data_IF_801873677534
#
_entry.id   IF_801873677534
#
_cell.length_a   1.000
_cell.length_b   1.000
_cell.length_c   1.000
_cell.angle_alpha   90.00
_cell.angle_beta   90.00
_cell.angle_gamma   90.00
#
_symmetry.space_group_name_H-M   'P 1'
#
loop_
_entity.id
_entity.type
_entity.pdbx_description
1 polymer ?
#
# COMPACT_ATOMS: atom_id res chain seq x y z
N UNK A 1 -18.77 13.33 -1.31
CA UNK A 1 -18.82 14.36 -0.93
C UNK A 1 -19.48 15.10 -2.28
N UNK A 2 -20.84 15.83 -2.08
CA UNK A 2 -21.65 16.04 -3.26
C UNK A 2 -20.88 17.30 -4.45
N UNK A 3 -20.69 18.20 -3.12
CA UNK A 3 -19.91 19.08 -4.24
C UNK A 3 -18.34 18.95 -5.34
N UNK A 4 -17.52 17.73 -4.78
CA UNK A 4 -16.91 17.21 -5.49
C UNK A 4 -17.08 16.40 -6.82
N UNK A 5 -18.41 15.97 -6.61
CA UNK A 5 -19.09 15.02 -7.56
C UNK A 5 -19.96 15.81 -8.54
N UNK A 6 -20.67 16.81 -8.02
CA UNK A 6 -21.15 17.92 -8.93
C UNK A 6 -20.23 18.50 -10.18
N UNK A 7 -19.18 18.97 -9.18
CA UNK A 7 -17.73 19.50 -10.60
C UNK A 7 -17.24 18.67 -11.23
N UNK A 8 -17.00 17.71 -11.04
CA UNK A 8 -16.56 16.30 -11.91
C UNK A 8 -17.52 15.75 -12.93
N UNK A 9 -18.76 16.12 -12.39
CA UNK A 9 -19.89 15.72 -13.52
C UNK A 9 -19.65 16.95 -14.80
N UNK A 10 -19.85 18.36 -14.11
CA UNK A 10 -19.64 19.46 -14.96
C UNK A 10 -18.10 19.53 -15.68
N UNK A 11 -17.66 19.24 -15.08
CA UNK A 11 -16.07 19.47 -16.13
C UNK A 11 -15.61 18.35 -16.77
N UNK A 12 -16.20 17.38 -16.62
CA UNK A 12 -15.91 15.89 -17.35
C UNK A 12 -14.57 15.88 -17.52
N UNK A 13 -14.12 15.89 -16.42
CA UNK A 13 -12.50 15.60 -16.94
C UNK A 13 -12.09 13.92 -17.24
N UNK A 14 -10.95 14.08 -18.09
CA UNK A 14 -10.29 12.76 -18.70
C UNK A 14 -9.67 12.37 -17.62
N UNK A 15 -9.05 13.06 -16.44
CA UNK A 15 -7.65 12.27 -15.82
C UNK A 15 -8.36 13.24 -14.74
N UNK A 16 -8.16 11.86 -13.52
CA UNK A 16 -8.52 12.68 -11.88
C UNK A 16 -7.10 11.92 -11.45
N UNK A 17 -6.45 13.05 -10.58
CA UNK A 17 -5.31 12.89 -9.68
C UNK A 17 -5.47 12.99 -8.49
N UNK A 18 -5.93 11.74 -7.37
CA UNK A 18 -5.90 11.56 -5.92
C UNK A 18 -4.38 12.07 -5.23
N UNK A 19 -4.75 12.84 -4.88
CA UNK A 19 -3.60 12.61 -3.64
C UNK A 19 -2.98 12.82 -1.97
N UNK A 20 -3.97 12.06 -1.84
CA UNK A 20 -4.42 12.23 -0.23
C UNK A 20 -4.18 10.78 -0.02
N UNK A 21 -4.32 10.52 1.54
CA UNK A 21 -3.64 9.13 2.13
C UNK A 21 -4.43 7.55 2.02
N UNK A 22 -3.44 6.60 1.65
CA UNK A 22 -3.81 5.72 1.16
C UNK A 22 -5.60 4.85 1.33
N UNK A 23 -5.48 4.98 2.72
CA UNK A 23 -7.28 4.71 3.29
C UNK A 23 -7.89 4.99 2.60
N UNK A 24 -8.06 6.51 2.78
CA UNK A 24 -9.16 7.15 2.06
C UNK A 24 -9.09 7.64 0.31
N UNK A 25 -8.10 7.14 -0.26
CA UNK A 25 -7.80 7.23 -1.45
C UNK A 25 -8.99 6.45 -1.65
N UNK A 26 -9.03 5.23 -1.34
CA UNK A 26 -9.23 3.84 -2.64
C UNK A 26 -10.41 4.03 -2.18
N UNK A 27 -11.35 4.53 -1.37
CA UNK A 27 -12.63 4.57 -1.07
C UNK A 27 -13.28 5.72 -1.88
N UNK A 28 -12.76 7.13 -2.00
CA UNK A 28 -13.16 8.40 -3.13
C UNK A 28 -12.74 7.95 -4.68
N UNK A 29 -11.96 6.75 -4.65
CA UNK A 29 -11.41 6.52 -6.33
C UNK A 29 -12.58 6.11 -6.44
N UNK A 30 -12.92 4.97 -5.63
CA UNK A 30 -14.34 4.14 -6.10
C UNK A 30 -15.60 4.66 -5.92
N UNK A 31 -16.07 5.88 -5.54
CA UNK A 31 -16.87 6.28 -5.10
C UNK A 31 -17.18 6.99 -5.98
N UNK A 32 -16.15 7.84 -6.90
CA UNK A 32 -16.27 8.71 -8.33
C UNK A 32 -16.19 7.80 -9.70
N UNK A 33 -16.06 6.48 -9.64
CA UNK A 33 -16.08 5.72 -10.62
C UNK A 33 -17.53 5.23 -10.53
N UNK A 34 -18.59 5.32 -9.26
CA UNK A 34 -19.67 3.99 -9.60
C UNK A 34 -20.55 5.59 -9.38
N UNK A 35 -20.23 6.68 -9.69
CA UNK A 35 -20.95 8.10 -9.47
C UNK A 35 -20.80 8.94 -10.65
N UNK A 36 -20.40 8.95 -11.41
CA UNK A 36 -19.97 9.55 -12.67
C UNK A 36 -20.19 8.67 -13.81
N UNK A 37 -21.12 9.53 -14.75
CA UNK A 37 -21.40 8.78 -16.01
C UNK A 37 -20.63 8.60 -17.15
N UNK A 38 -19.42 9.15 -16.70
CA UNK A 38 -17.98 8.72 -17.81
C UNK A 38 -17.17 7.87 -16.81
N UNK A 39 -16.20 7.34 -17.67
CA UNK A 39 -14.99 6.67 -16.93
C UNK A 39 -13.66 7.63 -16.81
N UNK A 40 -13.51 8.33 -16.30
CA UNK A 40 -12.25 9.28 -16.25
C UNK A 40 -10.84 7.76 -15.90
N UNK A 41 -10.00 8.46 -16.06
CA UNK A 41 -8.41 7.44 -15.34
C UNK A 41 -8.07 8.06 -14.20
N UNK A 42 -8.45 7.32 -13.47
CA UNK A 42 -8.48 8.00 -11.54
C UNK A 42 -6.78 7.15 -11.77
N UNK A 43 -5.78 8.59 -10.79
CA UNK A 43 -4.88 7.81 -10.64
C UNK A 43 -4.46 8.73 -8.93
N UNK A 44 -4.07 7.20 -8.29
CA UNK A 44 -3.75 7.38 -6.95
C UNK A 44 -2.60 7.45 -6.51
N UNK A 45 -1.91 8.44 -6.41
CA UNK A 45 -0.58 8.50 -6.09
C UNK A 45 -0.18 9.02 -4.69
N UNK A 46 -1.32 8.80 -3.99
CA UNK A 46 -0.72 8.89 -2.59
C UNK A 46 -0.57 10.28 -2.28
N UNK A 47 0.07 10.29 -0.61
CA UNK A 47 0.36 11.87 -0.72
C UNK A 47 1.52 12.21 -1.00
N UNK A 48 2.22 11.71 -1.81
CA UNK A 48 3.53 11.64 -2.57
C UNK A 48 3.26 13.40 -3.46
N UNK A 49 1.98 13.71 -3.88
CA UNK A 49 2.06 15.30 -3.68
C UNK A 49 2.35 16.13 -2.86
N UNK A 50 2.07 15.91 -1.14
CA UNK A 50 2.50 16.49 -0.07
C UNK A 50 3.73 16.78 -0.17
N UNK A 51 4.66 16.17 -0.44
CA UNK A 51 6.42 15.99 -0.84
C UNK A 51 6.43 17.09 -1.58
N UNK A 52 5.83 16.95 -2.71
CA UNK A 52 6.59 17.80 -3.66
C UNK A 52 5.61 19.28 -3.75
N UNK A 53 4.48 19.00 -2.86
CA UNK A 53 4.27 20.73 -2.98
C UNK A 53 4.81 21.30 -1.42
N UNK A 54 5.83 20.47 -0.44
CA UNK A 54 6.22 21.31 0.84
C UNK A 54 5.98 20.68 1.87
N UNK A 55 4.31 20.57 1.53
CA UNK A 55 3.67 20.00 3.33
C UNK A 55 3.56 18.87 3.80
N UNK A 56 4.74 18.14 3.28
CA UNK A 56 5.33 16.97 4.10
C UNK A 56 6.57 17.27 4.69
N UNK A 57 7.22 16.92 5.93
CA UNK A 57 8.81 17.26 5.70
C UNK A 57 9.23 16.25 5.09
N UNK A 58 10.46 16.91 4.68
CA UNK A 58 11.52 16.45 3.53
C UNK A 58 11.92 15.44 4.60
N UNK A 59 12.32 14.74 4.15
CA UNK A 59 13.04 13.35 4.53
C UNK A 59 14.54 13.51 4.16
N UNK A 60 15.11 13.86 5.45
CA UNK A 60 16.86 13.80 4.55
C UNK A 60 17.24 13.00 3.69
N UNK A 61 17.75 13.47 2.68
CA UNK A 61 18.37 12.43 1.28
C UNK A 61 19.02 11.38 2.47
N UNK A 62 20.12 11.50 3.15
CA UNK A 62 21.15 10.48 3.81
C UNK A 62 20.14 9.03 4.85
N UNK A 63 18.96 10.27 5.45
CA UNK A 63 17.77 8.84 6.09
C UNK A 63 17.09 7.78 5.07
N UNK A 64 16.91 8.79 3.86
CA UNK A 64 16.15 7.70 2.82
C UNK A 64 17.42 6.87 2.08
N UNK A 65 18.80 7.15 1.54
CA UNK A 65 19.80 6.52 1.63
C UNK A 65 19.97 5.29 2.45
N UNK A 66 19.38 5.47 3.86
CA UNK A 66 20.16 4.31 5.10
C UNK A 66 18.65 3.49 5.21
N UNK A 67 17.49 3.56 4.10
CA UNK A 67 16.00 3.40 4.17
C UNK A 67 15.03 3.44 5.54
N UNK A 68 15.77 4.71 6.21
CA UNK A 68 15.86 4.79 7.63
C UNK A 68 15.24 5.82 7.65
N UNK A 69 13.83 6.53 6.65
CA UNK A 69 13.14 7.69 6.71
C UNK A 69 12.09 7.51 7.73
N UNK A 70 11.30 6.06 7.73
CA UNK A 70 10.39 5.72 8.66
C UNK A 70 10.84 5.60 10.19
N UNK A 71 12.43 5.91 10.87
CA UNK A 71 12.56 5.55 12.15
C UNK A 71 12.64 7.37 11.85
N UNK A 72 13.59 8.51 10.95
CA UNK A 72 13.01 9.91 11.03
C UNK A 72 11.65 10.46 11.12
N UNK A 73 10.70 10.03 10.80
CA UNK A 73 9.19 10.45 10.57
C UNK A 73 9.06 9.77 11.99
N UNK A 74 9.71 8.66 12.80
CA UNK A 74 9.05 8.53 13.92
C UNK A 74 9.40 9.59 15.21
N UNK A 75 10.73 10.11 14.96
CA UNK A 75 11.29 10.83 15.44
C UNK A 75 11.10 12.46 15.40
N UNK A 76 10.36 12.95 14.00
CA UNK A 76 10.12 14.23 13.78
C UNK A 76 8.62 14.39 14.58
N UNK A 77 8.04 13.15 14.86
CA UNK A 77 6.44 13.40 14.95
C UNK A 77 5.79 12.57 16.22
N UNK A 78 7.00 12.41 17.03
CA UNK A 78 6.67 11.59 18.33
C UNK A 78 5.21 11.84 18.92
N UNK A 79 4.63 12.77 18.89
CA UNK A 79 3.61 12.49 19.92
C UNK A 79 2.24 12.05 19.12
N UNK A 80 2.47 11.30 17.64
CA UNK A 80 1.56 10.95 17.04
C UNK A 80 1.90 9.66 16.93
N UNK A 81 3.07 9.21 16.70
CA UNK A 81 3.42 8.10 16.22
C UNK A 81 3.93 7.26 17.75
N UNK A 82 4.13 7.77 18.69
CA UNK A 82 4.42 6.78 20.10
C UNK A 82 2.83 5.97 20.35
N UNK A 83 1.87 6.90 20.31
CA UNK A 83 0.65 6.45 20.70
C UNK A 83 0.19 5.02 19.97
N UNK A 84 0.68 5.18 18.59
CA UNK A 84 0.15 4.52 17.42
C UNK A 84 1.02 3.01 17.58
N UNK A 85 2.36 2.60 18.28
CA UNK A 85 3.25 2.20 18.23
C UNK A 85 2.78 1.30 19.82
N UNK A 86 2.00 2.31 21.10
CA UNK A 86 1.89 1.51 21.51
C UNK A 86 0.76 0.34 21.57
N UNK A 87 -0.20 0.56 20.58
CA UNK A 87 -1.37 -0.17 20.45
C UNK A 87 -0.80 -1.68 19.71
N UNK A 88 0.66 -1.46 18.90
CA UNK A 88 0.83 -2.86 18.23
C UNK A 88 1.64 -3.65 18.97
N UNK A 89 2.03 -3.14 20.14
CA UNK A 89 2.95 -3.81 21.08
C UNK A 89 2.75 -5.60 21.49
N UNK A 90 0.78 -5.59 20.73
CA UNK A 90 0.81 -7.09 20.85
C UNK A 90 1.51 -8.21 19.88
N UNK A 91 1.40 -7.38 18.91
CA UNK A 91 2.14 -8.16 17.45
C UNK A 91 3.47 -8.88 17.70
N UNK A 92 4.61 -8.08 18.37
CA UNK A 92 5.51 -8.68 18.56
C UNK A 92 5.62 -10.23 19.33
N UNK A 93 4.62 -10.32 20.57
CA UNK A 93 4.43 -10.91 21.44
C UNK A 93 3.84 -12.01 20.92
N UNK A 94 2.45 -11.70 19.85
CA UNK A 94 1.71 -12.88 19.18
C UNK A 94 2.33 -13.22 18.11
N UNK A 95 3.59 -12.84 17.08
CA UNK A 95 4.59 -13.00 16.25
C UNK A 95 5.76 -14.26 16.89
N UNK A 96 6.13 -14.09 17.91
CA UNK A 96 6.86 -14.92 18.88
C UNK A 96 5.90 -15.79 19.32
N UNK A 97 4.38 -15.94 19.64
CA UNK A 97 3.73 -17.00 20.42
C UNK A 97 3.31 -17.95 19.39
N UNK A 98 3.29 -17.42 18.06
CA UNK A 98 2.79 -18.27 16.70
C UNK A 98 3.59 -18.01 15.52
N UNK A 99 5.20 -18.16 16.06
CA UNK A 99 5.61 -18.64 14.95
C UNK A 99 6.27 -19.81 14.16
N UNK A 100 5.62 -21.07 15.31
CA UNK A 100 5.60 -22.22 15.14
C UNK A 100 4.51 -22.84 14.36
N UNK A 101 3.19 -21.87 14.18
CA UNK A 101 2.39 -21.96 13.57
C UNK A 101 1.62 -20.92 12.72
N UNK A 102 3.14 -20.47 11.76
CA UNK A 102 3.01 -19.65 10.18
C UNK A 102 2.17 -21.14 9.69
N UNK A 103 0.71 -20.21 8.94
CA UNK A 103 0.09 -21.28 8.21
C UNK A 103 1.59 -21.27 6.55
N UNK A 104 1.43 -22.47 6.33
CA UNK A 104 2.25 -22.95 5.00
C UNK A 104 2.76 -22.05 3.85
N UNK A 105 3.69 -21.55 4.06
CA UNK A 105 3.89 -20.01 2.83
C UNK A 105 3.66 -20.30 1.47
N UNK A 106 2.77 -19.71 1.34
CA UNK A 106 1.96 -20.22 -0.03
C UNK A 106 3.30 -20.72 -1.05
N UNK A 107 3.90 -21.93 -1.31
CA UNK A 107 4.78 -22.14 -2.43
C UNK A 107 5.34 -21.23 -3.57
N UNK A 108 6.06 -20.57 -3.98
CA UNK A 108 6.66 -20.02 -5.29
C UNK A 108 6.12 -20.62 -6.17
N UNK A 109 5.76 -20.03 -7.56
CA UNK A 109 5.32 -20.30 -8.52
C UNK A 109 6.59 -21.40 -9.14
N UNK A 110 7.48 -21.30 -8.73
CA UNK A 110 9.21 -21.72 -9.09
C UNK A 110 9.15 -23.42 -8.07
N UNK A 111 8.88 -23.38 -7.27
CA UNK A 111 8.51 -24.49 -6.48
C UNK A 111 7.48 -25.77 -7.24
N UNK A 112 6.51 -25.13 -7.41
CA UNK A 112 5.28 -26.09 -8.38
C UNK A 112 5.80 -26.40 -9.52
N UNK A 113 6.68 -26.29 -10.45
CA UNK A 113 7.36 -26.42 -11.69
C UNK A 113 8.25 -27.22 -11.24
N UNK A 114 9.15 -27.59 -10.45
CA UNK A 114 9.83 -28.66 -9.91
C UNK A 114 9.26 -29.50 -9.27
N UNK A 115 7.69 -29.90 -8.91
CA UNK A 115 7.35 -30.72 -8.38
C UNK A 115 6.10 -31.36 -9.46
N UNK A 116 6.20 -30.62 -10.28
CA UNK A 116 5.49 -31.32 -11.65
C UNK A 116 5.95 -32.05 -12.83
N UNK A 117 7.13 -32.66 -12.10
CA UNK A 117 7.79 -33.79 -13.47
C UNK A 117 7.93 -34.81 -12.06
N UNK A 118 7.16 -35.83 -12.50
CA UNK A 118 7.24 -37.20 -12.85
C UNK A 118 8.33 -37.52 -13.58
N UNK A 119 8.96 -38.48 -13.23
CA UNK A 119 9.75 -39.28 -13.39
C UNK A 119 9.18 -40.42 -14.70
N UNK A 120 9.91 -40.44 -15.62
CA UNK A 120 9.85 -40.77 -17.62
C UNK A 120 11.06 -41.56 -17.25
N UNK A 121 11.83 -42.42 -16.63
CA UNK A 121 12.35 -43.22 -16.50
C UNK A 121 11.70 -44.71 -16.19
N UNK A 122 11.44 -46.04 -17.56
CA UNK A 122 10.89 -47.12 -17.38
C UNK A 122 10.97 -47.50 -19.14
N UNK A 123 12.13 -46.92 -20.00
CA UNK A 123 12.42 -47.97 -21.24
C UNK A 123 11.48 -49.68 -21.14
N UNK A 124 11.07 -49.67 -21.84
CA UNK A 124 11.23 -51.21 -22.64
C UNK A 124 11.65 -52.40 -22.23
N UNK A 125 10.63 -53.09 -22.44
CA UNK A 125 10.54 -54.74 -23.34
C UNK A 125 9.44 -55.09 -23.64
#
# INVERSE_FOLDING_TARGET
>A
DEILLARAQKLRPAHIVIAIGGGNQDKLGRYLKENLDHRPAIHCIGAALGFLTGDQVAIPEWADRVYLGWLVRLLAQPRIFIPRLWVVRELPWMMLRYRDNLPPLRKTKRERSAQSSPNREGTGA
#
